data_IF_649105734970
#
_entry.id   IF_649105734970
#
_cell.length_a   1.000
_cell.length_b   1.000
_cell.length_c   1.000
_cell.angle_alpha   90.00
_cell.angle_beta   90.00
_cell.angle_gamma   90.00
#
_symmetry.space_group_name_H-M   'P 1'
#
loop_
_entity.id
_entity.type
_entity.pdbx_description
1 polymer ?
#
# COMPACT_ATOMS: atom_id res chain seq x y z
N UNK A 1 7.35 -2.02 -31.05
CA UNK A 1 7.45 -0.11 -30.60
C UNK A 1 7.10 -0.26 -29.37
N UNK A 2 8.25 0.28 -28.49
CA UNK A 2 7.96 0.19 -26.50
C UNK A 2 7.00 1.22 -26.67
N UNK A 3 6.19 0.39 -26.26
CA UNK A 3 4.84 0.90 -25.33
C UNK A 3 5.43 2.73 -24.55
N UNK A 4 4.15 3.81 -24.94
CA UNK A 4 4.35 4.64 -24.36
C UNK A 4 3.80 4.34 -22.76
N UNK A 5 4.57 5.26 -21.81
CA UNK A 5 4.42 4.72 -20.26
C UNK A 5 2.85 5.57 -19.92
N UNK A 6 2.15 4.88 -19.11
CA UNK A 6 0.91 4.88 -18.74
C UNK A 6 0.96 6.11 -17.66
N UNK A 7 1.84 5.28 -16.75
CA UNK A 7 1.76 6.19 -15.28
C UNK A 7 1.56 5.43 -14.25
N UNK A 8 1.21 5.62 -13.47
CA UNK A 8 1.03 5.54 -11.75
C UNK A 8 -0.42 5.47 -11.49
N UNK A 9 -1.45 4.35 -11.25
CA UNK A 9 -2.90 4.27 -11.02
C UNK A 9 -3.01 4.50 -9.83
N UNK A 10 -3.90 5.25 -9.30
CA UNK A 10 -4.16 5.92 -7.97
C UNK A 10 -5.17 5.59 -6.92
N UNK A 11 -5.18 5.41 -5.44
CA UNK A 11 -6.36 5.20 -4.87
C UNK A 11 -7.12 6.64 -5.51
N UNK A 12 -8.31 6.87 -5.56
CA UNK A 12 -9.34 8.14 -5.81
C UNK A 12 -8.87 8.88 -5.07
N UNK A 13 -8.60 8.99 -3.54
CA UNK A 13 -8.67 9.85 -2.44
C UNK A 13 -7.70 10.44 -2.07
N UNK A 14 -6.17 9.57 -3.46
CA UNK A 14 -4.97 10.31 -3.35
C UNK A 14 -5.09 11.08 -4.42
N UNK A 15 -5.93 11.47 -4.91
CA UNK A 15 -5.87 12.57 -6.25
C UNK A 15 -5.71 13.78 -5.61
N UNK A 16 -4.63 14.54 -5.88
CA UNK A 16 -5.12 16.36 -6.23
C UNK A 16 -6.19 16.61 -6.69
N UNK A 17 -6.31 17.84 -6.51
CA UNK A 17 -7.59 18.74 -7.12
C UNK A 17 -7.44 19.10 -8.84
N UNK A 18 -5.99 18.91 -9.09
CA UNK A 18 -6.28 18.77 -10.46
C UNK A 18 -6.52 17.59 -11.60
N UNK A 19 -5.52 16.80 -10.38
CA UNK A 19 -5.82 15.03 -11.39
C UNK A 19 -7.54 14.63 -11.30
N UNK A 20 -8.02 15.04 -10.10
CA UNK A 20 -9.44 15.03 -9.83
C UNK A 20 -10.71 15.82 -10.68
N UNK A 21 -10.05 16.97 -11.10
CA UNK A 21 -10.62 17.80 -12.10
C UNK A 21 -10.44 17.12 -13.70
N UNK A 22 -9.67 17.05 -14.21
CA UNK A 22 -9.16 16.36 -15.46
C UNK A 22 -9.43 15.32 -15.57
N UNK A 23 -9.67 14.09 -14.84
CA UNK A 23 -10.25 12.52 -14.46
C UNK A 23 -11.34 13.25 -15.02
N UNK A 24 -12.48 13.99 -14.48
CA UNK A 24 -13.99 14.41 -14.54
C UNK A 24 -14.13 14.68 -15.78
N UNK A 25 -13.27 15.79 -16.39
CA UNK A 25 -13.71 16.37 -17.48
C UNK A 25 -13.49 15.52 -18.41
N UNK A 26 -12.00 14.33 -18.64
CA UNK A 26 -12.09 13.60 -19.53
C UNK A 26 -13.15 12.34 -19.38
N UNK A 27 -14.29 11.74 -18.41
CA UNK A 27 -15.27 11.51 -18.62
C UNK A 27 -16.14 11.86 -19.34
N UNK A 28 -16.24 13.38 -18.81
CA UNK A 28 -17.24 13.76 -19.65
C UNK A 28 -17.15 14.05 -21.43
N UNK A 29 -16.02 14.48 -21.58
CA UNK A 29 -15.47 14.01 -23.16
C UNK A 29 -15.03 13.01 -23.79
N UNK A 30 -15.11 11.71 -23.14
CA UNK A 30 -14.96 10.22 -23.44
C UNK A 30 -16.93 9.90 -23.51
N UNK A 31 -17.75 10.38 -23.09
CA UNK A 31 -18.54 10.45 -23.11
C UNK A 31 -20.02 10.77 -24.20
N UNK A 32 -19.24 12.14 -24.12
CA UNK A 32 -19.65 12.89 -25.62
C UNK A 32 -19.13 11.97 -26.82
N UNK A 33 -18.05 11.36 -26.94
CA UNK A 33 -17.64 10.57 -28.47
C UNK A 33 -18.65 9.11 -28.29
N UNK A 34 -18.91 9.21 -27.30
CA UNK A 34 -20.21 7.33 -27.59
C UNK A 34 -18.94 6.28 -27.07
N UNK A 35 -17.82 6.90 -26.55
CA UNK A 35 -16.60 5.93 -26.62
C UNK A 35 -17.49 4.77 -25.68
N UNK A 36 -17.69 5.73 -24.28
CA UNK A 36 -18.41 5.01 -22.58
C UNK A 36 -19.36 3.98 -23.28
N UNK A 37 -20.64 4.27 -24.13
CA UNK A 37 -21.87 3.50 -24.66
C UNK A 37 -21.74 2.34 -25.48
N UNK A 38 -20.55 2.42 -26.57
CA UNK A 38 -19.77 1.25 -26.99
C UNK A 38 -19.14 0.51 -26.17
N UNK A 39 -18.67 0.72 -25.45
CA UNK A 39 -17.96 0.15 -24.34
C UNK A 39 -19.05 -0.81 -23.50
N UNK A 40 -20.05 0.05 -23.17
CA UNK A 40 -20.95 -0.76 -22.04
C UNK A 40 -21.96 -2.06 -23.33
N UNK A 41 -22.23 -1.17 -24.71
CA UNK A 41 -22.69 -2.59 -25.37
C UNK A 41 -21.92 -4.08 -25.65
N UNK A 42 -20.45 -3.58 -25.83
CA UNK A 42 -19.64 -4.70 -26.40
C UNK A 42 -19.34 -5.63 -25.05
N UNK A 43 -19.52 -4.71 -23.52
CA UNK A 43 -18.98 -5.97 -22.77
C UNK A 43 -20.92 -6.56 -22.68
N UNK A 44 -21.71 -6.01 -22.83
CA UNK A 44 -23.04 -6.71 -22.56
C UNK A 44 -23.43 -7.88 -23.73
N UNK A 45 -22.77 -7.35 -24.48
CA UNK A 45 -22.89 -8.54 -26.28
C UNK A 45 -22.40 -9.75 -25.71
N UNK A 46 -21.07 -9.48 -25.04
CA UNK A 46 -19.94 -10.15 -24.60
C UNK A 46 -20.11 -11.26 -23.23
N UNK A 47 -20.83 -10.50 -22.57
CA UNK A 47 -20.90 -10.89 -21.26
C UNK A 47 -20.46 -12.23 -20.74
N UNK A 48 -21.51 -13.07 -21.66
CA UNK A 48 -21.70 -14.03 -21.57
C UNK A 48 -20.58 -15.20 -22.42
N UNK A 49 -19.64 -14.66 -23.16
CA UNK A 49 -18.81 -15.04 -24.18
C UNK A 49 -17.70 -15.31 -23.58
N UNK A 50 -17.13 -15.53 -22.37
CA UNK A 50 -15.91 -15.99 -21.66
C UNK A 50 -15.29 -14.74 -21.32
N UNK A 51 -15.66 -13.39 -21.33
CA UNK A 51 -15.41 -12.29 -20.63
C UNK A 51 -15.69 -12.24 -18.86
N UNK A 52 -16.23 -13.54 -18.73
CA UNK A 52 -17.14 -13.51 -17.50
C UNK A 52 -17.04 -15.10 -17.32
N UNK A 53 -16.77 -15.43 -15.92
CA UNK A 53 -16.87 -17.04 -15.28
C UNK A 53 -15.52 -17.73 -16.19
N UNK A 54 -14.44 -17.31 -16.39
CA UNK A 54 -13.80 -17.56 -17.15
C UNK A 54 -11.84 -17.47 -17.12
N UNK A 55 -11.23 -18.31 -17.11
CA UNK A 55 -9.88 -18.09 -16.92
C UNK A 55 -9.35 -16.08 -17.09
N UNK A 56 -10.40 -15.82 -18.66
CA UNK A 56 -9.91 -14.58 -19.12
C UNK A 56 -10.91 -13.05 -18.75
N UNK A 57 -11.08 -13.57 -17.62
CA UNK A 57 -11.72 -12.59 -16.91
C UNK A 57 -11.08 -11.53 -16.54
N UNK A 58 -9.88 -11.95 -16.00
CA UNK A 58 -8.87 -10.42 -15.91
C UNK A 58 -8.47 -9.90 -16.64
N UNK A 59 -7.57 -10.78 -17.89
CA UNK A 59 -7.14 -10.58 -18.94
C UNK A 59 -7.84 -9.63 -19.59
N UNK A 60 -9.21 -10.01 -19.65
CA UNK A 60 -10.20 -9.19 -20.97
C UNK A 60 -10.48 -7.90 -20.07
N UNK A 61 -10.44 -7.82 -18.77
CA UNK A 61 -10.86 -6.55 -18.41
C UNK A 61 -9.77 -5.34 -17.95
N UNK A 62 -8.60 -6.29 -18.36
CA UNK A 62 -7.20 -5.57 -18.08
C UNK A 62 -6.88 -4.88 -19.51
N UNK A 63 -7.17 -5.38 -20.31
CA UNK A 63 -7.52 -4.72 -21.99
C UNK A 63 -8.46 -3.43 -22.08
N UNK A 64 -9.64 -3.90 -21.15
CA UNK A 64 -10.31 -3.10 -21.33
C UNK A 64 -10.07 -1.78 -20.94
N UNK A 65 -9.81 -1.92 -19.49
CA UNK A 65 -9.28 -0.59 -18.95
C UNK A 65 -8.25 -0.10 -19.38
N UNK A 66 -6.79 -0.58 -20.12
CA UNK A 66 -5.82 -0.21 -21.25
C UNK A 66 -6.81 0.74 -22.15
N UNK A 67 -7.50 0.11 -22.44
CA UNK A 67 -8.33 1.00 -24.04
C UNK A 67 -9.21 2.44 -23.38
N UNK A 68 -9.29 1.90 -22.68
CA UNK A 68 -10.49 3.57 -21.57
C UNK A 68 -9.55 4.11 -21.02
N UNK A 69 -8.28 3.95 -20.61
CA UNK A 69 -7.23 4.80 -20.02
C UNK A 69 -6.56 5.59 -21.13
N UNK A 70 -6.38 4.73 -22.47
CA UNK A 70 -5.81 5.82 -23.58
C UNK A 70 -6.80 6.64 -23.94
N UNK A 71 -7.95 6.44 -24.32
CA UNK A 71 -9.02 7.29 -24.38
C UNK A 71 -9.11 8.48 -23.98
N UNK A 72 -9.23 8.55 -22.54
CA UNK A 72 -9.02 9.30 -21.63
C UNK A 72 -7.42 10.28 -21.56
N UNK A 73 -6.76 9.83 -22.13
CA UNK A 73 -5.69 9.88 -22.10
C UNK A 73 -5.14 10.91 -23.40
N UNK A 74 -5.99 10.87 -24.58
CA UNK A 74 -6.43 11.67 -25.81
C UNK A 74 -6.95 12.85 -24.82
N UNK A 75 -7.58 13.26 -24.35
CA UNK A 75 -7.79 14.71 -23.25
C UNK A 75 -6.71 14.48 -22.43
N UNK A 76 -6.14 14.67 -21.75
CA UNK A 76 -4.58 14.64 -21.26
C UNK A 76 -4.03 13.89 -20.86
N UNK A 77 -2.62 14.01 -21.38
CA UNK A 77 -1.95 12.23 -21.50
C UNK A 77 -1.08 11.69 -19.90
N UNK A 78 -1.40 12.76 -18.83
CA UNK A 78 -1.09 12.42 -17.67
C UNK A 78 -2.06 12.09 -16.64
N UNK A 79 -3.18 11.38 -17.55
CA UNK A 79 -4.33 10.64 -16.74
C UNK A 79 -4.41 9.53 -16.44
N UNK A 80 -4.41 8.99 -15.82
CA UNK A 80 -4.53 7.57 -15.25
C UNK A 80 -6.13 7.20 -14.77
N UNK A 81 -6.64 5.78 -14.84
CA UNK A 81 -7.61 5.53 -13.83
C UNK A 81 -7.21 5.34 -12.44
N UNK A 82 -7.93 6.49 -11.84
CA UNK A 82 -7.73 5.71 -10.75
C UNK A 82 -8.44 4.60 -10.35
N UNK A 83 -8.11 4.07 -8.93
CA UNK A 83 -9.08 2.89 -8.20
C UNK A 83 -9.85 2.89 -6.83
N UNK A 84 -10.52 2.47 -6.75
CA UNK A 84 -11.60 2.36 -5.75
C UNK A 84 -11.98 1.47 -4.72
N UNK A 85 -11.34 1.37 -3.77
CA UNK A 85 -11.20 0.12 -2.66
C UNK A 85 -12.25 0.15 -1.77
N UNK A 86 -13.24 -1.03 -2.61
CA UNK A 86 -14.71 -1.03 -1.60
C UNK A 86 -14.56 -1.91 -0.56
N UNK A 87 -13.05 -2.29 0.22
CA UNK A 87 -13.25 -2.65 1.27
C UNK A 87 -13.04 -1.65 2.23
N UNK A 88 -12.74 -0.61 1.69
CA UNK A 88 -12.78 0.74 2.62
C UNK A 88 -13.80 1.86 2.33
N UNK A 89 -13.81 2.18 1.30
CA UNK A 89 -15.04 3.67 1.10
C UNK A 89 -16.05 2.34 0.67
N UNK A 90 -17.18 1.98 1.85
CA UNK A 90 -18.23 1.22 2.00
C UNK A 90 -19.41 1.75 2.30
N UNK A 91 -19.58 3.26 1.93
CA UNK A 91 -20.98 4.25 2.79
C UNK A 91 -21.64 4.39 1.80
N UNK A 92 -22.74 5.12 1.21
CA UNK A 92 -22.93 6.02 0.09
C UNK A 92 -23.01 6.93 0.41
N UNK A 93 -22.33 7.57 1.57
CA UNK A 93 -21.97 8.91 2.25
C UNK A 93 -20.08 8.78 2.06
N UNK A 94 -19.62 8.05 1.45
CA UNK A 94 -18.15 8.06 1.07
C UNK A 94 -17.72 9.88 0.10
N UNK A 95 -16.61 10.15 -0.14
CA UNK A 95 -16.23 11.45 -0.79
C UNK A 95 -16.38 10.30 -2.55
N UNK A 96 -16.21 9.24 -2.70
CA UNK A 96 -16.56 8.63 -3.75
C UNK A 96 -17.66 9.34 -4.48
N UNK A 97 -18.87 8.70 -3.86
CA UNK A 97 -20.00 9.30 -4.66
C UNK A 97 -20.46 10.72 -4.20
N UNK A 98 -19.85 11.72 -3.85
CA UNK A 98 -20.34 13.12 -3.99
C UNK A 98 -20.27 13.72 -4.98
N UNK A 99 -21.15 14.53 -5.84
CA UNK A 99 -21.34 15.37 -6.88
C UNK A 99 -20.23 16.49 -7.05
N UNK A 100 -18.82 16.24 -6.49
CA UNK A 100 -17.81 17.04 -6.46
C UNK A 100 -16.73 15.84 -7.55
N UNK A 101 -17.28 14.27 -7.39
CA UNK A 101 -16.62 13.34 -8.46
C UNK A 101 -17.70 12.59 -8.58
N UNK A 102 -17.45 11.25 -8.23
CA UNK A 102 -18.72 10.48 -9.31
C UNK A 102 -20.57 10.65 -8.89
N UNK A 103 -20.70 11.27 -8.17
CA UNK A 103 -22.02 11.45 -7.40
C UNK A 103 -22.70 12.63 -8.92
N UNK A 104 -21.95 13.03 -9.44
CA UNK A 104 -22.73 13.93 -10.51
C UNK A 104 -23.18 13.29 -11.28
N UNK A 105 -22.57 12.52 -11.79
CA UNK A 105 -23.09 11.36 -13.56
C UNK A 105 -24.30 10.67 -13.08
N UNK A 106 -24.55 10.49 -11.55
CA UNK A 106 -25.68 9.56 -11.33
C UNK A 106 -27.53 10.19 -12.02
N UNK A 107 -27.48 11.44 -12.31
CA UNK A 107 -28.68 11.85 -12.58
C UNK A 107 -28.13 12.56 -14.48
N UNK A 108 -27.12 12.99 -14.43
CA UNK A 108 -26.68 13.63 -15.45
C UNK A 108 -26.70 12.33 -16.91
N UNK A 109 -26.50 11.48 -16.16
CA UNK A 109 -26.42 10.19 -17.10
C UNK A 109 -27.08 9.08 -16.71
N UNK A 110 -27.97 9.29 -16.37
CA UNK A 110 -29.11 8.28 -15.85
C UNK A 110 -28.97 7.31 -15.28
N UNK A 111 -28.19 6.68 -14.49
CA UNK A 111 -27.24 5.91 -13.78
C UNK A 111 -28.31 4.91 -12.88
N UNK A 112 -28.93 5.66 -11.97
CA UNK A 112 -30.26 5.03 -11.77
C UNK A 112 -29.16 4.26 -10.31
N UNK A 113 -28.67 4.45 -9.83
CA UNK A 113 -27.29 3.91 -8.52
C UNK A 113 -28.51 3.49 -7.34
N UNK A 114 -28.69 2.61 -6.72
CA UNK A 114 -29.12 2.43 -5.61
C UNK A 114 -27.71 2.13 -4.49
N UNK A 115 -27.37 3.14 -4.39
CA UNK A 115 -26.07 2.66 -3.21
C UNK A 115 -26.45 1.69 -1.67
N UNK A 116 -26.09 0.90 -1.59
CA UNK A 116 -26.08 -0.07 -0.23
C UNK A 116 -26.97 -1.57 -0.36
N UNK A 117 -27.21 -1.56 -2.12
CA UNK A 117 -27.96 -2.53 -1.99
C UNK A 117 -26.83 -4.14 -1.66
N UNK A 118 -26.93 -4.73 -0.47
CA UNK A 118 -26.11 -6.03 0.23
C UNK A 118 -25.09 -6.01 0.03
N UNK A 119 -24.08 -6.69 0.79
CA UNK A 119 -22.97 -6.96 1.37
C UNK A 119 -21.78 -6.63 0.20
N UNK A 120 -20.30 -5.53 0.86
CA UNK A 120 -19.45 -5.40 0.12
C UNK A 120 -18.64 -6.44 0.85
N UNK A 121 -17.13 -6.95 0.39
CA UNK A 121 -16.13 -7.62 0.50
C UNK A 121 -15.64 -6.88 1.33
N UNK A 122 -15.20 -7.83 2.86
CA UNK A 122 -14.22 -7.69 3.85
C UNK A 122 -12.93 -7.87 3.29
N UNK A 123 -11.96 -7.00 3.98
CA UNK A 123 -10.54 -6.56 3.80
C UNK A 123 -9.51 -7.94 4.22
N UNK A 124 -11.23 -9.36 4.81
CA UNK A 124 -10.44 -10.77 5.14
C UNK A 124 -10.61 -11.12 4.15
N UNK A 125 -11.56 -11.79 3.33
CA UNK A 125 -12.05 -11.91 1.98
C UNK A 125 -10.98 -11.45 1.08
N UNK A 126 -10.98 -10.39 1.54
CA UNK A 126 -9.55 -10.34 0.15
C UNK A 126 -8.49 -10.66 0.45
N UNK A 127 -7.85 -10.44 1.67
CA UNK A 127 -6.83 -10.98 1.87
C UNK A 127 -6.91 -12.39 1.68
N UNK A 128 -7.85 -13.05 2.03
CA UNK A 128 -7.67 -14.98 1.86
C UNK A 128 -7.55 -15.25 0.23
N UNK A 129 -8.25 -14.25 -0.33
CA UNK A 129 -8.02 -14.41 -1.83
C UNK A 129 -6.66 -14.33 -1.94
N UNK A 130 -6.15 -13.24 -1.82
CA UNK A 130 -4.38 -12.97 -2.08
C UNK A 130 -3.44 -14.26 -1.73
N UNK A 131 -3.79 -15.04 -0.61
CA UNK A 131 -3.26 -16.13 -0.11
C UNK A 131 -3.77 -17.37 -1.34
N UNK A 132 -4.10 -17.19 -1.87
CA UNK A 132 -4.50 -18.74 -3.09
C UNK A 132 -3.23 -18.83 -3.91
N UNK A 133 -2.72 -20.19 -4.17
CA UNK A 133 -1.72 -20.78 -4.61
C UNK A 133 -1.42 -20.38 -6.14
N UNK A 134 -2.81 -20.74 -7.23
CA UNK A 134 -2.57 -21.17 -8.40
C UNK A 134 -4.13 -19.99 -8.50
N UNK A 135 -3.70 -19.36 -10.20
CA UNK A 135 -4.44 -18.54 -11.02
C UNK A 135 -5.89 -19.05 -11.24
N UNK A 136 -6.13 -20.43 -11.35
CA UNK A 136 -7.69 -20.79 -11.41
C UNK A 136 -8.37 -20.54 -10.32
N UNK A 137 -7.76 -20.90 -9.03
CA UNK A 137 -8.22 -20.76 -7.79
C UNK A 137 -8.88 -19.61 -7.25
N UNK A 138 -7.85 -18.36 -7.77
CA UNK A 138 -7.80 -16.75 -7.87
C UNK A 138 -8.90 -16.25 -8.59
N UNK A 139 -8.75 -16.37 -9.08
CA UNK A 139 -9.90 -15.30 -10.36
C UNK A 139 -10.86 -15.71 -10.05
N UNK A 140 -11.53 -17.05 -10.16
CA UNK A 140 -12.72 -17.62 -9.45
C UNK A 140 -13.48 -17.20 -8.47
N UNK A 141 -12.27 -16.81 -7.10
CA UNK A 141 -12.72 -16.24 -5.78
C UNK A 141 -12.97 -14.77 -5.97
N UNK A 142 -11.95 -14.27 -6.74
CA UNK A 142 -11.80 -12.66 -6.92
C UNK A 142 -13.17 -11.84 -8.10
N UNK A 143 -13.45 -12.96 -8.88
CA UNK A 143 -14.70 -12.73 -9.75
C UNK A 143 -15.90 -13.00 -8.75
N UNK A 144 -15.76 -13.83 -7.89
CA UNK A 144 -16.98 -14.11 -6.97
C UNK A 144 -16.68 -14.72 -5.84
N UNK A 145 -17.14 -14.09 -4.45
CA UNK A 145 -17.51 -12.91 -4.69
C UNK A 145 -17.43 -11.42 -4.38
N UNK A 146 -15.88 -11.25 -5.06
CA UNK A 146 -14.99 -9.66 -4.21
C UNK A 146 -15.50 -8.92 -5.84
N UNK A 147 -15.08 -9.00 -6.92
CA UNK A 147 -15.71 -8.12 -7.61
C UNK A 147 -17.22 -8.46 -7.93
N UNK A 148 -18.24 -9.27 -8.01
CA UNK A 148 -19.45 -9.26 -8.01
C UNK A 148 -20.19 -8.40 -6.45
N UNK A 149 -19.80 -7.93 -5.89
CA UNK A 149 -20.75 -7.53 -4.64
C UNK A 149 -20.80 -5.87 -5.13
N UNK A 150 -19.65 -5.13 -5.43
CA UNK A 150 -19.73 -4.05 -5.73
C UNK A 150 -20.89 -3.60 -7.23
N UNK A 151 -20.60 -4.04 -7.87
CA UNK A 151 -21.72 -3.91 -9.07
C UNK A 151 -23.28 -3.65 -8.45
N UNK A 152 -23.47 -5.11 -7.38
CA UNK A 152 -24.73 -5.35 -6.58
C UNK A 152 -24.79 -3.89 -5.94
N UNK A 153 -23.83 -3.50 -5.19
CA UNK A 153 -24.04 -2.54 -3.66
C UNK A 153 -24.30 -1.04 -4.72
N UNK A 154 -23.41 -0.88 -5.72
CA UNK A 154 -23.66 -0.10 -6.97
C UNK A 154 -25.42 0.02 -6.99
N UNK A 155 -25.47 -0.55 -7.60
CA UNK A 155 -26.88 -0.80 -8.24
C UNK A 155 -26.81 0.01 -9.40
N UNK A 156 -28.23 0.02 -10.15
CA UNK A 156 -28.43 0.74 -11.49
C UNK A 156 -27.70 0.19 -12.87
N UNK A 157 -26.91 0.77 -13.43
CA UNK A 157 -26.45 0.64 -14.76
C UNK A 157 -25.24 -0.43 -14.04
N UNK A 158 -24.97 -0.15 -13.05
CA UNK A 158 -23.48 -0.70 -12.27
C UNK A 158 -23.98 -2.46 -12.49
N UNK A 159 -25.18 -2.52 -11.61
CA UNK A 159 -25.74 -4.22 -11.42
C UNK A 159 -26.17 -4.68 -12.72
N UNK A 160 -26.16 -4.42 -14.17
CA UNK A 160 -26.78 -4.49 -15.45
C UNK A 160 -25.07 -5.22 -16.09
N UNK A 161 -25.55 -5.72 -16.89
CA UNK A 161 -24.40 -7.00 -18.08
C UNK A 161 -24.18 -5.08 -18.81
N UNK A 162 -24.71 -3.96 -18.70
CA UNK A 162 -24.19 -2.72 -19.53
C UNK A 162 -23.30 -1.78 -18.75
N UNK A 163 -23.02 -2.36 -17.86
CA UNK A 163 -22.29 -1.82 -16.36
C UNK A 163 -20.88 -0.57 -16.95
N UNK A 164 -20.22 -0.91 -17.88
CA UNK A 164 -19.32 0.28 -18.35
C UNK A 164 -19.89 1.05 -18.54
N UNK A 165 -21.10 1.49 -18.60
CA UNK A 165 -21.90 2.77 -18.87
C UNK A 165 -21.91 3.94 -17.35
N UNK A 166 -21.69 2.79 -16.12
CA UNK A 166 -21.33 3.93 -15.63
C UNK A 166 -19.86 3.76 -14.96
N UNK A 167 -19.56 5.46 -15.08
CA UNK A 167 -17.92 5.11 -15.05
C UNK A 167 -17.47 5.23 -13.13
N UNK A 168 -18.28 4.64 -12.61
CA UNK A 168 -17.80 3.49 -11.26
C UNK A 168 -17.29 2.30 -11.49
N UNK A 169 -17.61 1.77 -12.48
CA UNK A 169 -17.24 0.78 -13.35
C UNK A 169 -15.61 0.22 -13.41
N UNK A 170 -15.24 1.65 -14.04
CA UNK A 170 -13.67 1.86 -14.34
C UNK A 170 -12.86 1.62 -12.95
N UNK A 171 -13.39 2.60 -11.66
CA UNK A 171 -12.83 2.71 -10.48
C UNK A 171 -12.65 1.28 -9.91
N UNK A 172 -13.67 0.50 -9.95
CA UNK A 172 -13.88 -0.70 -9.34
C UNK A 172 -13.20 -1.87 -9.98
N UNK A 173 -13.26 -1.95 -11.46
CA UNK A 173 -12.39 -2.73 -12.34
C UNK A 173 -10.80 -2.65 -12.26
N UNK A 174 -10.09 -1.21 -11.88
CA UNK A 174 -8.93 -1.03 -12.15
C UNK A 174 -8.62 -1.62 -10.64
N UNK A 175 -9.42 -1.59 -9.36
CA UNK A 175 -8.88 -2.20 -7.72
C UNK A 175 -8.89 -3.48 -7.78
N UNK A 176 -9.84 -4.32 -8.98
CA UNK A 176 -9.83 -5.74 -9.45
C UNK A 176 -8.58 -6.07 -10.30
N UNK A 177 -8.39 -4.79 -10.88
CA UNK A 177 -6.68 -5.46 -11.80
C UNK A 177 -5.63 -5.38 -10.42
N UNK A 178 -5.57 -4.16 -10.14
CA UNK A 178 -4.78 -3.59 -8.81
C UNK A 178 -4.54 -5.12 -8.29
N UNK A 179 -5.89 -5.88 -7.46
CA UNK A 179 -5.82 -7.32 -6.95
C UNK A 179 -5.05 -8.34 -7.76
N UNK A 180 -5.43 -8.42 -8.68
CA UNK A 180 -4.43 -9.66 -10.04
C UNK A 180 -2.75 -8.99 -9.43
N UNK A 181 -2.62 -7.69 -9.61
CA UNK A 181 -1.30 -7.51 -9.81
C UNK A 181 -0.79 -7.38 -8.70
N UNK A 182 -0.94 -7.68 -7.65
CA UNK A 182 -0.46 -7.70 -6.28
C UNK A 182 -0.09 -8.89 -6.12
N UNK A 183 -1.74 -9.84 -6.51
CA UNK A 183 -0.77 -11.51 -6.42
C UNK A 183 -0.17 -11.45 -7.34
N UNK A 184 0.18 -11.12 -8.38
CA UNK A 184 1.21 -11.68 -9.42
C UNK A 184 2.56 -11.13 -8.68
N UNK A 185 2.73 -10.30 -8.05
CA UNK A 185 4.11 -9.68 -7.72
C UNK A 185 4.68 -10.21 -5.97
N UNK A 186 3.23 -11.11 -5.61
CA UNK A 186 3.73 -12.08 -4.15
C UNK A 186 4.75 -13.04 -4.13
N UNK A 187 5.64 -12.98 -3.44
CA UNK A 187 6.80 -13.88 -3.14
C UNK A 187 6.31 -15.47 -3.46
N UNK A 188 4.99 -16.11 -3.43
CA UNK A 188 4.48 -16.92 -3.13
C UNK A 188 4.01 -17.47 -4.44
N UNK A 189 3.56 -16.73 -5.38
CA UNK A 189 2.88 -16.61 -6.57
C UNK A 189 3.45 -15.97 -7.79
N UNK A 190 4.58 -15.29 -7.75
CA UNK A 190 5.76 -14.68 -8.66
C UNK A 190 5.85 -16.18 -9.37
N UNK A 191 5.75 -15.63 -10.79
CA UNK A 191 5.63 -16.67 -12.35
C UNK A 191 4.74 -17.62 -11.80
N UNK A 192 3.64 -17.74 -10.81
CA UNK A 192 2.42 -18.14 -11.14
C UNK A 192 1.87 -18.63 -12.63
N UNK A 193 1.65 -19.96 -13.33
CA UNK A 193 1.29 -19.99 -14.82
C UNK A 193 0.02 -19.41 -14.93
N UNK A 194 -0.71 -18.88 -15.94
CA UNK A 194 -1.69 -19.23 -16.52
C UNK A 194 -2.14 -20.17 -16.33
N UNK A 195 -3.43 -20.37 -16.10
CA UNK A 195 -4.20 -21.65 -15.96
C UNK A 195 -5.83 -21.43 -17.01
N UNK A 196 -5.77 -22.39 -18.13
CA UNK A 196 -7.09 -21.76 -18.79
C UNK A 196 -8.23 -22.55 -18.37
N UNK A 197 -9.48 -22.09 -18.26
CA UNK A 197 -10.54 -22.79 -17.94
C UNK A 197 -11.57 -23.65 -19.04
N UNK A 198 -11.12 -23.33 -20.29
CA UNK A 198 -11.77 -24.07 -21.08
C UNK A 198 -11.24 -24.07 -22.46
N UNK A 199 -11.49 -25.05 -23.77
CA UNK A 199 -10.95 -24.30 -25.08
C UNK A 199 -11.30 -22.97 -25.29
N UNK A 200 -10.59 -22.48 -26.25
CA UNK A 200 -10.37 -21.19 -26.45
C UNK A 200 -10.37 -20.12 -25.19
N UNK A 201 -9.85 -20.45 -24.23
CA UNK A 201 -9.91 -20.09 -22.77
C UNK A 201 -8.65 -19.70 -22.76
N UNK A 202 -7.43 -20.11 -23.73
CA UNK A 202 -5.92 -20.26 -23.26
C UNK A 202 -5.47 -19.29 -23.11
N UNK A 203 -3.77 -19.47 -23.06
CA UNK A 203 -2.98 -17.97 -22.74
C UNK A 203 -2.41 -17.60 -23.84
N UNK A 204 -2.73 -17.96 -25.38
CA UNK A 204 -2.65 -17.63 -26.71
C UNK A 204 -3.93 -17.31 -27.77
N UNK A 205 -5.07 -17.47 -27.11
CA UNK A 205 -6.56 -17.76 -27.50
C UNK A 205 -6.93 -16.23 -27.13
N UNK A 206 -7.21 -15.30 -28.69
CA UNK A 206 -7.75 -14.04 -28.56
C UNK A 206 -8.54 -13.98 -27.31
N UNK A 207 -8.30 -12.86 -27.13
CA UNK A 207 -9.65 -12.27 -25.96
C UNK A 207 -10.87 -11.41 -27.21
N UNK A 208 -12.08 -11.74 -26.61
CA UNK A 208 -12.87 -11.66 -27.06
C UNK A 208 -13.55 -10.26 -27.79
N UNK A 209 -13.74 -10.10 -28.91
CA UNK A 209 -13.94 -8.76 -29.40
C UNK A 209 -12.22 -7.99 -29.91
N UNK A 210 -11.10 -8.54 -29.33
CA UNK A 210 -9.88 -8.19 -29.25
C UNK A 210 -9.16 -8.69 -30.14
N UNK A 211 -9.19 -9.47 -31.30
CA UNK A 211 -8.48 -10.51 -31.71
C UNK A 211 -7.11 -9.89 -31.94
N UNK A 212 -6.65 -9.04 -31.91
CA UNK A 212 -5.09 -8.71 -31.94
C UNK A 212 -4.85 -8.50 -30.37
N UNK A 213 -5.24 -9.43 -29.26
CA UNK A 213 -4.83 -9.19 -28.05
C UNK A 213 -4.84 -10.65 -27.56
N UNK A 214 -4.19 -11.08 -27.13
CA UNK A 214 -4.38 -12.45 -26.08
C UNK A 214 -4.09 -12.21 -24.42
N UNK A 215 -4.34 -12.98 -23.77
CA UNK A 215 -4.16 -12.65 -22.16
C UNK A 215 -2.56 -13.03 -21.76
N UNK A 216 -1.32 -13.29 -22.92
CA UNK A 216 -0.44 -13.47 -22.85
C UNK A 216 0.19 -12.26 -22.96
N UNK A 217 -0.24 -11.33 -23.64
CA UNK A 217 -0.03 -9.53 -24.24
C UNK A 217 -0.32 -8.92 -22.98
N UNK A 218 -1.25 -8.96 -22.01
CA UNK A 218 -1.47 -8.47 -20.69
C UNK A 218 -0.53 -8.91 -19.59
N UNK A 219 -0.35 -10.04 -19.49
CA UNK A 219 0.12 -10.49 -17.80
C UNK A 219 0.77 -10.17 -17.18
N UNK A 220 1.79 -9.09 -17.80
CA UNK A 220 2.50 -8.23 -17.25
C UNK A 220 1.86 -6.66 -17.39
N UNK A 221 1.47 -5.88 -16.57
CA UNK A 221 1.47 -4.98 -16.61
C UNK A 221 2.12 -3.71 -16.74
N UNK A 222 3.55 -4.35 -16.36
CA UNK A 222 4.75 -2.85 -16.30
C UNK A 222 5.29 -3.03 -18.13
N UNK A 223 5.12 -4.17 -19.04
CA UNK A 223 4.82 -3.97 -20.37
C UNK A 223 4.24 -3.43 -20.47
N UNK A 224 2.90 -3.07 -20.31
CA UNK A 224 1.74 -2.54 -20.78
C UNK A 224 1.78 -1.14 -20.79
N UNK A 225 2.98 -0.72 -19.60
CA UNK A 225 3.49 1.06 -19.18
C UNK A 225 2.66 1.68 -17.88
N UNK A 226 1.75 1.12 -17.23
CA UNK A 226 1.88 1.07 -15.92
C UNK A 226 1.97 0.19 -14.64
N UNK A 227 2.18 1.47 -13.83
CA UNK A 227 2.18 0.60 -12.27
C UNK A 227 0.83 1.11 -11.32
N UNK A 228 0.77 0.54 -10.03
CA UNK A 228 -0.09 0.79 -8.84
C UNK A 228 0.80 2.13 -7.84
N UNK A 229 0.07 2.69 -7.25
CA UNK A 229 0.66 3.31 -6.11
C UNK A 229 1.49 2.66 -5.17
N UNK A 230 0.53 1.26 -4.89
CA UNK A 230 1.01 0.57 -3.93
C UNK A 230 2.17 -0.39 -4.01
N UNK A 231 2.49 -0.42 -5.53
CA UNK A 231 3.50 -1.36 -6.15
C UNK A 231 4.71 -0.34 -5.93
N UNK A 232 4.41 1.03 -6.05
CA UNK A 232 5.61 1.98 -5.73
C UNK A 232 5.96 1.99 -4.56
N UNK A 233 5.29 1.38 -3.26
CA UNK A 233 5.23 2.30 -1.94
C UNK A 233 6.55 1.67 -0.85
N UNK A 234 7.38 1.22 -1.36
CA UNK A 234 8.69 0.67 -0.96
C UNK A 234 10.13 0.87 -1.87
N UNK A 235 10.56 1.89 -1.78
CA UNK A 235 12.14 1.74 -2.22
C UNK A 235 12.67 1.18 -1.14
N UNK A 236 13.54 0.19 -1.52
CA UNK A 236 14.87 -0.25 -0.39
C UNK A 236 15.63 0.85 0.47
N UNK A 237 15.56 0.74 2.00
CA UNK A 237 16.16 1.97 2.83
C UNK A 237 15.11 2.89 2.96
N UNK A 238 13.98 2.88 2.67
CA UNK A 238 12.77 3.44 3.71
C UNK A 238 12.51 3.30 5.16
N UNK A 239 11.99 4.15 6.16
CA UNK A 239 11.78 3.90 7.35
C UNK A 239 10.02 3.87 7.35
N UNK A 240 9.22 3.40 7.55
CA UNK A 240 7.95 3.25 7.77
C UNK A 240 7.07 2.99 8.94
N UNK A 241 6.03 3.99 9.31
CA UNK A 241 5.51 3.70 10.47
C UNK A 241 4.38 3.11 10.32
N UNK A 242 3.88 2.35 11.34
CA UNK A 242 1.89 2.12 11.19
C UNK A 242 1.69 2.52 12.29
N UNK A 243 0.46 2.59 12.44
CA UNK A 243 -0.11 3.30 13.65
C UNK A 243 -0.73 2.07 13.65
N UNK A 244 -1.14 1.76 15.41
CA UNK A 244 -1.99 0.47 16.40
C UNK A 244 -3.26 1.02 16.49
N UNK A 245 -4.29 0.92 16.04
CA UNK A 245 -6.22 1.41 16.62
C UNK A 245 -6.27 0.55 17.72
N UNK A 246 -4.97 -0.30 18.23
CA UNK A 246 -5.51 -1.46 19.37
C UNK A 246 -6.62 -2.22 18.74
N UNK A 247 -6.98 -2.78 17.75
CA UNK A 247 -8.30 -3.58 17.38
C UNK A 247 -7.51 -5.09 16.93
N UNK A 248 -7.57 -5.91 17.01
CA UNK A 248 -6.81 -7.21 16.51
C UNK A 248 -6.73 -7.26 14.90
N UNK A 249 -5.75 -7.25 14.25
CA UNK A 249 -5.19 -7.54 12.75
C UNK A 249 -5.12 -6.13 11.83
N UNK A 250 -5.46 -4.97 13.10
CA UNK A 250 -5.43 -3.48 12.65
C UNK A 250 -4.20 -2.67 12.54
N UNK A 251 -3.04 -3.00 11.94
CA UNK A 251 -2.29 -1.67 11.39
C UNK A 251 -2.67 -0.84 10.66
N UNK A 252 -2.50 0.42 10.31
CA UNK A 252 -2.96 1.60 9.50
C UNK A 252 -1.81 1.29 8.53
N UNK A 253 -2.52 1.97 6.89
CA UNK A 253 -1.26 1.74 6.01
C UNK A 253 -0.20 2.08 6.59
N UNK A 254 1.30 2.10 6.43
CA UNK A 254 2.45 2.58 6.20
C UNK A 254 2.08 3.86 5.60
N UNK A 255 2.40 4.64 6.55
CA UNK A 255 3.26 6.20 6.52
C UNK A 255 4.66 6.14 5.67
N UNK A 256 5.06 6.73 5.09
CA UNK A 256 7.03 6.80 4.60
C UNK A 256 7.29 8.15 5.63
N UNK A 257 8.02 7.46 6.70
CA UNK A 257 8.53 9.21 7.25
C UNK A 257 9.90 9.00 7.04
N UNK A 258 10.73 7.91 6.40
CA UNK A 258 11.81 8.41 5.88
C UNK A 258 12.36 8.41 4.33
N UNK A 259 12.71 8.77 3.64
CA UNK A 259 12.72 8.51 2.02
C UNK A 259 14.28 7.49 1.50
N UNK A 260 14.74 6.91 2.11
CA UNK A 260 16.01 6.19 1.53
C UNK A 260 16.89 6.27 3.20
N UNK A 261 18.48 5.26 2.48
CA UNK A 261 19.08 4.94 3.50
C UNK A 261 19.21 4.53 4.32
N UNK A 262 18.39 4.27 5.52
CA UNK A 262 17.77 3.64 6.59
C UNK A 262 18.85 2.07 6.98
N UNK A 263 18.54 1.32 6.29
CA UNK A 263 19.57 0.53 6.11
C UNK A 263 20.42 0.19 6.46
N UNK A 264 21.38 1.15 6.11
CA UNK A 264 22.95 1.32 6.46
C UNK A 264 23.35 1.74 7.78
N UNK A 265 22.10 1.81 8.81
CA UNK A 265 22.54 2.18 9.62
C UNK A 265 23.01 0.54 11.00
N UNK A 266 23.78 0.78 11.53
CA UNK A 266 24.06 -0.68 12.26
C UNK A 266 23.21 -0.75 13.73
N UNK A 267 22.66 0.56 14.26
CA UNK A 267 21.68 0.52 15.20
C UNK A 267 20.39 1.52 14.61
N UNK A 268 19.28 1.03 15.23
CA UNK A 268 18.09 1.76 14.58
C UNK A 268 17.14 1.51 15.54
N UNK A 269 16.29 2.57 16.70
CA UNK A 269 15.89 2.27 17.90
C UNK A 269 14.66 3.41 18.35
N UNK A 270 13.79 3.39 18.75
CA UNK A 270 12.62 4.16 19.35
C UNK A 270 13.09 4.55 20.60
N UNK A 271 13.04 5.94 20.91
CA UNK A 271 13.09 6.22 22.60
C UNK A 271 12.81 7.23 22.77
N UNK A 272 13.10 7.89 23.98
CA UNK A 272 12.48 9.41 24.65
C UNK A 272 13.73 9.93 24.82
N UNK A 273 14.18 11.51 24.47
CA UNK A 273 15.20 12.13 25.18
C UNK A 273 14.89 12.46 26.52
N UNK A 274 15.72 13.41 27.36
CA UNK A 274 15.46 13.88 28.73
C UNK A 274 14.34 15.00 29.01
N UNK A 275 13.75 15.64 28.32
CA UNK A 275 12.77 16.30 27.83
C UNK A 275 11.02 15.76 27.75
N UNK A 276 11.83 14.41 27.22
CA UNK A 276 10.33 13.38 26.83
C UNK A 276 9.89 13.13 25.66
N UNK A 277 10.67 14.00 24.50
CA UNK A 277 10.03 14.11 23.12
C UNK A 277 10.42 12.48 22.62
N UNK A 278 9.57 12.00 21.90
CA UNK A 278 9.76 10.38 20.75
C UNK A 278 10.94 11.00 19.79
N UNK A 279 11.76 9.94 19.98
CA UNK A 279 13.10 10.25 19.04
C UNK A 279 13.21 8.97 18.31
N UNK A 280 13.73 8.56 17.52
CA UNK A 280 14.54 7.34 16.75
C UNK A 280 15.65 7.70 16.68
N UNK A 281 16.80 7.03 17.04
CA UNK A 281 18.34 6.76 17.07
C UNK A 281 18.47 5.91 16.34
N UNK A 282 19.79 6.73 15.31
CA UNK A 282 20.77 5.63 14.34
C UNK A 282 22.29 6.21 14.63
N UNK A 283 22.84 4.92 14.56
CA UNK A 283 24.47 5.17 14.58
C UNK A 283 24.52 4.99 13.18
N UNK A 284 25.04 5.55 12.44
CA UNK A 284 25.82 5.87 11.02
C UNK A 284 27.21 5.32 11.10
N UNK A 285 27.35 5.09 9.90
CA UNK A 285 28.75 4.00 9.69
C UNK A 285 30.03 5.28 9.87
N UNK A 286 29.79 6.50 9.79
CA UNK A 286 30.98 7.03 10.80
C UNK A 286 31.72 6.88 12.44
N UNK A 287 30.31 6.33 13.02
CA UNK A 287 30.53 6.27 14.51
C UNK A 287 29.50 7.17 15.04
N UNK A 288 28.98 7.95 14.45
CA UNK A 288 28.09 9.29 15.42
C UNK A 288 26.43 8.68 15.59
N UNK A 289 25.87 9.11 16.24
CA UNK A 289 24.59 9.05 17.17
C UNK A 289 24.16 9.95 16.51
N UNK A 290 22.71 9.97 15.69
CA UNK A 290 21.95 10.70 15.40
C UNK A 290 20.73 10.45 16.44
N UNK A 291 20.14 11.82 16.42
CA UNK A 291 18.71 11.95 17.02
C UNK A 291 17.33 12.23 15.70
N UNK A 292 16.89 11.62 15.55
CA UNK A 292 15.69 12.28 14.83
C UNK A 292 14.42 12.41 15.78
N UNK A 293 14.00 13.63 15.37
CA UNK A 293 12.49 14.15 15.83
C UNK A 293 10.90 13.65 15.47
N UNK A 294 10.43 12.69 16.31
CA UNK A 294 8.91 11.94 15.95
C UNK A 294 7.72 13.09 16.23
N UNK A 295 7.43 14.16 15.40
CA UNK A 295 6.15 15.04 15.71
C UNK A 295 4.79 13.89 15.48
N UNK A 296 4.86 13.04 15.54
CA UNK A 296 3.35 11.87 15.70
C UNK A 296 2.64 12.22 14.82
N UNK A 297 2.86 13.31 13.56
CA UNK A 297 2.22 13.39 11.84
C UNK A 297 2.66 12.91 10.81
N UNK A 298 2.10 12.43 9.51
CA UNK A 298 2.83 11.88 8.53
C UNK A 298 3.14 13.06 7.78
N UNK A 299 4.41 12.71 7.42
CA UNK A 299 5.34 13.60 6.38
C UNK A 299 6.43 13.48 7.44
N UNK A 300 7.92 13.14 7.31
CA UNK A 300 9.35 13.59 7.64
C UNK A 300 9.61 13.24 9.13
N UNK A 301 10.37 12.14 9.65
CA UNK A 301 11.06 12.25 11.05
C UNK A 301 11.96 14.27 10.81
N UNK A 302 12.42 14.30 11.56
CA UNK A 302 13.25 15.54 11.47
C UNK A 302 14.54 15.78 11.31
N UNK A 303 15.23 16.65 10.18
CA UNK A 303 16.90 16.67 10.00
C UNK A 303 17.19 15.44 11.36
N UNK A 304 18.21 15.05 11.37
CA UNK A 304 18.67 14.56 12.45
C UNK A 304 19.70 15.39 12.87
N UNK A 305 20.20 15.01 14.62
CA UNK A 305 20.45 15.84 15.46
C UNK A 305 21.95 14.81 15.76
N UNK A 306 23.16 15.60 15.65
CA UNK A 306 23.92 14.90 16.16
C UNK A 306 24.42 14.67 17.45
N UNK A 307 23.75 13.83 18.66
CA UNK A 307 23.94 14.02 19.45
C UNK A 307 25.09 13.30 20.49
N UNK A 308 25.96 12.01 19.68
CA UNK A 308 27.29 11.70 20.08
C UNK A 308 28.30 11.72 18.55
N UNK A 309 29.34 12.26 19.25
CA UNK A 309 30.45 12.27 18.81
C UNK A 309 31.12 10.32 18.45
N UNK A 310 31.06 9.92 17.31
CA UNK A 310 32.20 8.73 17.33
C UNK A 310 32.14 7.93 17.87
N UNK A 311 32.89 6.27 17.65
CA UNK A 311 32.81 5.30 18.92
C UNK A 311 31.57 4.55 18.67
N UNK A 312 30.04 4.76 18.57
CA UNK A 312 29.18 3.69 18.53
C UNK A 312 29.03 2.94 17.86
N UNK A 313 29.76 3.02 17.22
CA UNK A 313 29.50 1.42 16.24
C UNK A 313 30.39 0.51 17.39
N UNK A 314 31.26 0.91 17.86
CA UNK A 314 31.95 -0.44 18.69
C UNK A 314 31.19 -1.08 19.75
N UNK A 315 30.28 -0.66 19.94
CA UNK A 315 28.95 -1.08 20.84
C UNK A 315 28.47 -2.42 20.61
N UNK A 316 27.83 -4.08 21.50
CA UNK A 316 27.53 -4.76 20.84
C UNK A 316 26.42 -4.46 21.38
N UNK A 317 25.88 -3.77 22.41
CA UNK A 317 24.44 -3.63 22.42
C UNK A 317 23.92 -2.04 22.68
N UNK A 318 22.92 -1.48 22.21
CA UNK A 318 22.54 0.00 22.11
C UNK A 318 20.35 -0.33 21.90
N UNK A 319 20.16 0.63 23.10
CA UNK A 319 19.21 0.56 22.94
C UNK A 319 18.62 1.78 24.08
N UNK A 320 17.37 2.24 23.55
CA UNK A 320 16.67 3.10 25.02
C UNK A 320 16.13 2.47 25.87
N UNK A 321 15.61 3.42 26.98
CA UNK A 321 14.93 2.84 28.47
C UNK A 321 14.98 3.96 28.72
N UNK A 322 14.13 3.77 30.45
CA UNK A 322 14.13 4.08 31.77
C UNK A 322 15.12 3.84 32.83
N UNK A 323 15.39 4.42 33.46
CA UNK A 323 16.15 3.90 34.71
C UNK A 323 15.12 3.75 36.06
N UNK A 324 15.76 3.53 36.79
CA UNK A 324 14.46 3.42 38.22
C UNK A 324 14.11 4.17 38.63
N UNK A 325 14.51 5.75 38.25
CA UNK A 325 13.89 6.78 38.82
C UNK A 325 13.03 7.23 37.80
N UNK A 326 12.75 6.71 36.51
CA UNK A 326 12.09 6.90 35.36
C UNK A 326 12.50 8.23 34.46
N UNK A 327 14.41 8.53 35.05
CA UNK A 327 14.78 9.69 33.47
C UNK A 327 14.77 8.67 32.22
N UNK A 328 14.57 9.02 31.16
CA UNK A 328 14.99 8.04 29.80
C UNK A 328 16.39 8.62 29.73
N UNK A 329 17.13 7.38 29.13
CA UNK A 329 18.26 7.14 28.77
C UNK A 329 18.59 5.96 27.73
N UNK A 330 19.81 5.97 27.02
CA UNK A 330 20.37 5.34 26.26
C UNK A 330 21.21 4.04 26.85
N UNK A 331 21.43 3.21 26.67
CA UNK A 331 22.17 2.54 27.17
C UNK A 331 22.93 1.35 25.83
N UNK A 332 24.28 1.43 27.06
CA UNK A 332 25.28 1.05 25.36
C UNK A 332 25.85 -0.40 26.19
N UNK A 333 26.45 -1.38 25.38
CA UNK A 333 27.58 -2.48 25.98
C UNK A 333 28.85 -2.28 25.47
N UNK A 334 29.70 -1.81 26.21
CA UNK A 334 31.23 -1.64 26.09
C UNK A 334 31.89 -2.92 25.29
N UNK A 335 33.09 -2.93 24.94
CA UNK A 335 34.08 -3.62 24.48
C UNK A 335 34.71 -4.84 25.91
N UNK A 336 34.46 -3.81 26.66
CA UNK A 336 35.13 -4.47 28.40
C UNK A 336 34.05 -5.21 28.97
N UNK A 337 32.67 -5.59 28.25
CA UNK A 337 31.32 -5.48 28.63
C UNK A 337 30.48 -4.98 29.72
N UNK A 338 30.58 -3.68 30.48
CA UNK A 338 30.48 -2.94 31.03
C UNK A 338 28.81 -2.65 30.47
N UNK A 339 27.74 -2.49 30.99
CA UNK A 339 26.56 -1.41 30.98
C UNK A 339 26.32 0.18 31.28
N UNK A 340 26.74 0.64 30.27
CA UNK A 340 26.57 2.07 30.45
C UNK A 340 25.44 3.10 29.76
N UNK A 341 25.00 3.92 31.08
CA UNK A 341 23.68 4.64 30.49
C UNK A 341 24.37 6.17 30.25
N UNK A 342 23.12 6.85 29.14
CA UNK A 342 23.77 7.97 29.08
C UNK A 342 22.09 9.08 28.97
N UNK A 343 22.11 9.89 29.12
CA UNK A 343 21.47 10.72 28.89
C UNK A 343 21.08 11.87 27.72
N UNK A 344 20.23 12.08 26.90
CA UNK A 344 20.49 12.75 25.65
C UNK A 344 19.37 14.00 26.10
N UNK A 345 19.99 15.40 26.12
CA UNK A 345 19.10 16.40 25.74
C UNK A 345 18.54 17.35 25.00
N UNK A 346 18.67 16.38 23.28
CA UNK A 346 18.12 16.33 22.54
C UNK A 346 18.62 17.79 21.63
N UNK A 347 20.33 17.99 22.26
CA UNK A 347 20.57 18.85 21.20
C UNK A 347 22.27 18.78 20.79
N UNK A 348 22.82 19.15 19.50
CA UNK A 348 24.07 18.59 19.07
C UNK A 348 24.70 18.70 20.01
N UNK A 349 25.56 17.31 19.89
CA UNK A 349 26.58 17.03 20.91
C UNK A 349 26.34 16.70 22.32
N UNK A 350 25.10 16.79 23.00
CA UNK A 350 25.03 16.89 24.04
C UNK A 350 24.01 15.56 24.72
N UNK A 351 24.66 14.23 24.26
CA UNK A 351 24.96 12.95 25.08
C UNK A 351 25.97 13.27 26.72
N UNK A 352 25.25 12.94 27.49
CA UNK A 352 26.21 12.96 28.98
C UNK A 352 27.07 12.59 28.81
N UNK A 353 28.15 12.51 29.55
CA UNK A 353 29.64 11.57 30.10
C UNK A 353 28.29 10.17 30.72
N UNK A 354 28.95 8.83 29.94
CA UNK A 354 28.70 7.65 30.46
C UNK A 354 28.82 7.51 31.48
N UNK A 355 27.54 6.73 32.45
CA UNK A 355 28.06 6.42 33.69
C UNK A 355 27.51 4.75 33.50
N UNK A 356 28.59 4.17 34.48
CA UNK A 356 28.72 2.79 34.18
C UNK A 356 27.75 2.48 35.43
N UNK A 357 26.65 1.41 34.53
CA UNK A 357 25.26 1.10 35.51
C UNK A 357 25.52 -0.29 35.75
N UNK A 358 26.23 -1.48 34.87
CA UNK A 358 26.70 -2.85 35.32
C UNK A 358 27.85 -2.99 34.57
N UNK A 359 28.55 -4.03 35.78
CA UNK A 359 30.01 -4.24 35.65
C UNK A 359 30.38 -5.27 35.15
N UNK A 360 30.83 -5.79 34.24
CA UNK A 360 31.30 -7.28 33.30
C UNK A 360 30.44 -8.13 32.85
N UNK A 361 30.83 -8.66 32.34
CA UNK A 361 29.73 -9.89 31.74
C UNK A 361 28.42 -9.49 31.53
N UNK A 362 28.41 -8.22 30.54
CA UNK A 362 27.44 -8.20 29.60
C UNK A 362 27.11 -8.38 27.97
N UNK A 363 28.45 -8.54 27.98
CA UNK A 363 28.81 -9.35 26.58
C UNK A 363 28.47 -10.64 26.49
N UNK A 364 28.61 -11.32 27.41
CA UNK A 364 27.41 -12.82 27.90
C UNK A 364 26.02 -13.24 26.94
N UNK A 365 25.49 -11.59 26.88
CA UNK A 365 23.99 -12.11 26.45
C UNK A 365 24.00 -12.15 25.15
N UNK A 366 22.70 -12.43 24.54
CA UNK A 366 22.44 -12.86 23.04
C UNK A 366 21.31 -11.79 23.22
N UNK A 367 20.29 -11.15 23.87
CA UNK A 367 19.28 -10.16 23.55
C UNK A 367 19.42 -9.40 25.08
N UNK A 368 19.36 -7.80 24.56
CA UNK A 368 19.17 -7.02 25.62
C UNK A 368 18.67 -5.67 25.31
N UNK A 369 16.97 -5.56 26.28
CA UNK A 369 16.35 -4.97 26.13
C UNK A 369 15.92 -4.08 27.57
N UNK A 370 15.07 -2.67 26.89
CA UNK A 370 14.39 -2.33 28.17
C UNK A 370 13.17 -2.88 28.25
N UNK A 371 11.88 -2.81 29.18
CA UNK A 371 10.82 -2.81 29.87
C UNK A 371 10.31 -2.32 30.93
N UNK A 372 8.95 -2.49 31.09
CA UNK A 372 8.16 -2.24 32.33
C UNK A 372 7.87 -3.63 33.21
N UNK A 373 7.95 -4.00 34.26
CA UNK A 373 7.47 -4.91 34.88
C UNK A 373 5.69 -5.09 35.39
N UNK A 374 5.28 -6.22 35.61
CA UNK A 374 3.93 -5.87 35.99
C UNK A 374 3.84 -5.36 37.17
N UNK A 375 4.75 -4.76 38.19
CA UNK A 375 4.55 -3.57 39.02
C UNK A 375 4.59 -2.19 39.00
N UNK A 376 5.04 -2.02 37.71
CA UNK A 376 4.95 -0.84 37.27
C UNK A 376 6.32 -0.05 36.73
N UNK A 377 7.41 -1.13 37.41
CA UNK A 377 8.96 -0.77 37.31
C UNK A 377 9.74 -0.94 35.97
N UNK A 378 10.51 0.19 35.40
CA UNK A 378 11.11 0.02 34.69
C UNK A 378 12.63 -1.07 34.59
N UNK A 379 12.99 -1.35 33.71
CA UNK A 379 13.54 -2.60 33.88
C UNK A 379 14.73 -2.53 32.83
N UNK A 380 15.77 -3.99 32.77
CA UNK A 380 16.72 -4.17 31.51
C UNK A 380 16.66 -5.78 31.56
N UNK A 381 15.90 -6.24 30.78
CA UNK A 381 15.76 -8.02 30.48
C UNK A 381 16.73 -7.97 29.20
N UNK A 382 17.82 -9.07 29.53
CA UNK A 382 18.98 -10.32 29.33
C UNK A 382 18.38 -11.79 29.14
N UNK A 383 19.21 -11.68 27.86
CA UNK A 383 18.78 -13.66 27.89
C UNK A 383 20.49 -14.48 27.52
N UNK A 384 20.49 -15.13 28.76
CA UNK A 384 22.10 -15.40 28.59
C UNK A 384 22.32 -16.69 27.34
N UNK A 385 23.24 -16.17 26.44
CA UNK A 385 23.67 -16.68 25.15
C UNK A 385 23.57 -17.99 24.88
#
# INVERSE_FOLDING_TARGET
>A
MRGNDIGIRKNYRSLTDVERDRFIQALFHVKSTGFIDEFARIHAEHFFMGIHRSSQFLPWHREMLLRFERELQKFHSEITIPYWDSTVDRNPSDPLWNNNFLGQFNLEWGLGRALGSGPLSTLQEVESNQGRDNYDTFWRELENPIHNRPHVWVGGVMADVASPGDPAFYLHHCCIDMLWARWQLAPATSGAPFISSGSGLGLHDPLMEWPDRTPADVLDHHDLGYTYDTETQFKTGQLLSYGDAGTPGNVSDPVIVGFGGWLDFKFLFAGRNATGENRIYAVEQNGQLLSYGDAGTPGNVSNPVVVGFGGWLDFKFLFAGKNAIGENRIYAVDQNGQLLSYGDAGTPGNISDPVVVGFGGWLDFKFLFSGVNLSGEDRIYAVVA
#
